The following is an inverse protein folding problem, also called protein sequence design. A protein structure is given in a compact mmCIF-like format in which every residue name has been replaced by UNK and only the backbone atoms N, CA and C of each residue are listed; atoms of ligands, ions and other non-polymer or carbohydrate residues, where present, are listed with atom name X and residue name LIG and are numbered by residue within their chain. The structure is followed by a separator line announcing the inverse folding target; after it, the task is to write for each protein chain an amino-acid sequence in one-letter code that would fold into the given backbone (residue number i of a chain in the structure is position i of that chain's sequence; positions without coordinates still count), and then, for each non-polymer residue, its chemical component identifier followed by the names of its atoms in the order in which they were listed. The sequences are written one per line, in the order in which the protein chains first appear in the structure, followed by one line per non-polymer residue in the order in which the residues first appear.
data_IF_000782890399
#
_entry.id   IF_000782890399
#
_cell.length_a   1.000
_cell.length_b   1.000
_cell.length_c   1.000
_cell.angle_alpha   90.00
_cell.angle_beta   90.00
_cell.angle_gamma   90.00
#
_symmetry.space_group_name_H-M   'P 1'
#
loop_
_entity.id
_entity.type
_entity.pdbx_description
1 polymer ?
#
# COMPACT_ATOMS: atom_id res chain seq x y z
N UNK A 1 -21.45 -39.54 12.81
CA UNK A 1 -20.31 -40.06 12.51
C UNK A 1 -19.50 -38.54 12.02
N UNK A 2 -18.50 -38.18 12.93
CA UNK A 2 -17.01 -38.62 12.48
C UNK A 2 -16.62 -37.39 12.30
N UNK A 3 -16.17 -36.56 12.96
CA UNK A 3 -14.59 -35.82 12.63
C UNK A 3 -14.25 -35.94 14.19
N UNK A 4 -13.37 -36.91 14.60
CA UNK A 4 -12.62 -36.94 15.66
C UNK A 4 -11.42 -36.44 15.15
N UNK A 5 -11.28 -35.32 14.94
CA UNK A 5 -9.95 -34.46 14.94
C UNK A 5 -8.98 -35.40 15.94
N UNK A 6 -7.96 -36.11 14.83
CA UNK A 6 -6.94 -37.19 15.37
C UNK A 6 -6.09 -35.68 16.42
N UNK A 7 -5.90 -36.14 17.98
CA UNK A 7 -5.55 -35.23 18.69
C UNK A 7 -3.81 -34.34 17.99
N UNK A 8 -3.33 -35.23 17.17
CA UNK A 8 -2.01 -35.42 16.94
C UNK A 8 -2.19 -34.46 15.43
N UNK A 9 -3.24 -34.38 14.54
CA UNK A 9 -3.47 -33.46 13.70
C UNK A 9 -3.58 -32.13 13.73
N UNK A 10 -4.65 -32.59 15.06
CA UNK A 10 -4.83 -30.72 15.71
C UNK A 10 -3.38 -29.75 15.93
N UNK A 11 -2.40 -30.39 16.52
CA UNK A 11 -1.16 -30.31 16.95
C UNK A 11 -0.22 -29.91 16.09
N UNK A 12 0.00 -30.69 15.20
CA UNK A 12 0.72 -30.33 13.94
C UNK A 12 0.07 -29.65 13.29
N UNK A 13 -0.92 -29.20 12.92
CA UNK A 13 -1.36 -27.68 12.40
C UNK A 13 -0.89 -26.79 13.18
N UNK A 14 -1.52 -26.53 14.23
CA UNK A 14 -1.59 -25.32 15.03
C UNK A 14 0.33 -25.02 14.84
N UNK A 15 1.28 -26.01 15.03
CA UNK A 15 2.33 -25.77 14.56
C UNK A 15 3.53 -25.18 12.90
N UNK A 16 2.50 -25.40 12.50
CA UNK A 16 2.74 -25.14 10.93
C UNK A 16 1.87 -24.06 10.46
N UNK A 17 0.75 -23.61 11.13
CA UNK A 17 0.43 -22.44 11.24
C UNK A 17 1.21 -21.33 11.70
N UNK A 18 1.65 -21.70 13.56
CA UNK A 18 2.89 -20.33 13.69
C UNK A 18 4.25 -20.70 12.81
N UNK A 19 4.63 -21.36 12.35
CA UNK A 19 5.50 -21.69 11.10
C UNK A 19 5.25 -20.21 9.95
N UNK A 20 3.81 -20.34 9.51
CA UNK A 20 3.97 -19.75 8.36
C UNK A 20 3.64 -18.25 9.10
N UNK A 21 3.01 -18.17 10.19
CA UNK A 21 3.28 -16.76 10.52
C UNK A 21 4.43 -16.20 10.92
N UNK A 22 5.64 -16.98 11.46
CA UNK A 22 6.68 -16.50 11.70
C UNK A 22 7.63 -16.27 10.04
N UNK A 23 7.29 -16.82 8.89
CA UNK A 23 7.87 -16.38 7.78
C UNK A 23 7.10 -15.36 7.54
N UNK A 24 5.65 -15.15 7.43
CA UNK A 24 5.37 -14.08 6.88
C UNK A 24 5.80 -13.02 7.31
N UNK A 25 6.09 -13.08 8.97
CA UNK A 25 6.34 -11.68 9.39
C UNK A 25 8.19 -11.50 8.93
N UNK A 26 9.16 -13.28 8.55
CA UNK A 26 10.43 -12.19 7.86
C UNK A 26 10.02 -12.05 7.15
N UNK A 27 9.33 -12.63 5.73
CA UNK A 27 9.11 -11.46 4.59
C UNK A 27 8.40 -10.33 4.39
N UNK A 28 7.36 -10.03 5.43
CA UNK A 28 7.35 -8.29 5.93
C UNK A 28 8.66 -7.85 5.88
N UNK A 29 9.66 -8.07 7.00
CA UNK A 29 11.13 -7.51 7.57
C UNK A 29 11.63 -7.19 6.05
N UNK A 30 11.78 -8.25 5.10
CA UNK A 30 12.69 -8.19 3.72
C UNK A 30 11.92 -7.21 3.11
N UNK A 31 10.49 -7.01 3.09
CA UNK A 31 9.99 -6.38 2.19
C UNK A 31 10.11 -5.00 3.00
N UNK A 32 10.28 -4.62 4.05
CA UNK A 32 10.41 -3.21 4.66
C UNK A 32 12.03 -2.70 4.30
N UNK A 33 12.80 -3.76 4.27
CA UNK A 33 14.29 -3.40 3.67
C UNK A 33 14.48 -3.12 2.19
N UNK A 34 13.82 -3.88 1.16
CA UNK A 34 13.45 -3.35 0.07
C UNK A 34 12.87 -2.20 -0.22
N UNK A 35 11.93 -1.47 0.46
CA UNK A 35 11.17 -0.60 0.19
C UNK A 35 11.98 0.50 0.85
N UNK A 36 12.75 0.39 2.06
CA UNK A 36 13.48 1.70 2.24
C UNK A 36 14.55 1.92 1.19
N UNK A 37 15.64 0.51 0.78
CA UNK A 37 16.89 0.69 -0.41
C UNK A 37 16.03 1.47 -1.49
N UNK A 38 14.92 1.25 -1.42
CA UNK A 38 14.11 1.82 -2.89
C UNK A 38 13.90 3.53 -2.95
N UNK A 39 13.57 3.44 -1.68
CA UNK A 39 13.26 5.02 -1.14
C UNK A 39 14.72 5.58 -1.24
N UNK A 40 15.84 5.16 -1.07
CA UNK A 40 16.51 5.69 -0.87
C UNK A 40 17.58 5.67 -2.18
N UNK A 41 17.46 5.03 -3.30
CA UNK A 41 17.60 5.20 -4.41
C UNK A 41 16.74 6.07 -4.61
N UNK A 42 15.77 6.03 -4.64
CA UNK A 42 14.83 7.26 -5.35
C UNK A 42 15.28 8.88 -5.16
N UNK A 43 15.24 9.06 -3.93
CA UNK A 43 16.19 9.76 -3.28
C UNK A 43 17.39 10.73 -3.87
N UNK A 44 18.46 9.42 -3.93
CA UNK A 44 19.91 9.69 -4.52
C UNK A 44 19.85 10.10 -6.11
N UNK A 45 18.73 9.52 -6.98
CA UNK A 45 18.52 9.83 -8.42
C UNK A 45 17.55 11.45 -7.97
N UNK A 46 17.55 11.91 -7.45
CA UNK A 46 16.61 12.80 -7.27
C UNK A 46 15.21 12.84 -7.88
N UNK A 47 14.29 11.64 -7.67
CA UNK A 47 13.34 11.68 -7.92
C UNK A 47 12.80 11.88 -9.74
N UNK A 48 13.92 11.10 -10.51
CA UNK A 48 13.77 11.06 -11.88
C UNK A 48 12.80 10.18 -12.57
N UNK A 49 12.59 10.92 -13.60
CA UNK A 49 11.13 10.14 -14.25
C UNK A 49 11.59 9.19 -14.56
N UNK A 50 12.75 8.47 -14.74
CA UNK A 50 13.13 7.17 -15.39
C UNK A 50 13.58 6.13 -14.46
N UNK A 51 13.35 6.72 -13.10
CA UNK A 51 14.34 5.54 -12.00
C UNK A 51 12.91 4.03 -12.28
N UNK A 52 11.76 4.57 -12.17
CA UNK A 52 10.84 3.07 -12.16
C UNK A 52 10.98 2.03 -13.40
N UNK A 53 11.45 2.55 -14.52
CA UNK A 53 12.33 1.56 -15.11
C UNK A 53 13.37 1.22 -15.06
N UNK A 54 14.42 1.66 -14.24
CA UNK A 54 15.72 0.48 -14.02
C UNK A 54 15.19 -0.06 -12.74
N UNK A 55 14.21 0.22 -12.16
CA UNK A 55 13.67 -0.60 -10.69
C UNK A 55 12.86 -1.51 -11.36
N UNK A 56 11.93 -1.42 -12.55
CA UNK A 56 11.08 -2.61 -13.47
C UNK A 56 12.30 -3.66 -13.73
N UNK A 57 13.58 -3.24 -14.34
CA UNK A 57 14.30 -3.99 -15.04
C UNK A 57 15.26 -4.75 -14.00
N UNK A 58 15.58 -4.41 -12.83
CA UNK A 58 16.23 -5.40 -11.90
C UNK A 58 15.34 -6.00 -10.96
N UNK A 59 14.03 -5.93 -10.85
CA UNK A 59 13.01 -6.56 -9.71
C UNK A 59 12.70 -7.71 -10.92
N UNK A 60 12.37 -7.18 -12.13
CA UNK A 60 11.88 -7.91 -13.35
C UNK A 60 10.20 -8.31 -13.35
N UNK A 61 9.70 -6.73 -13.26
CA UNK A 61 8.05 -6.27 -12.89
C UNK A 61 7.86 -5.18 -13.80
N UNK A 62 6.68 -4.85 -14.08
CA UNK A 62 6.11 -4.03 -14.92
C UNK A 62 6.31 -2.27 -14.12
N UNK A 63 6.57 -1.42 -14.98
CA UNK A 63 7.50 -0.09 -14.39
C UNK A 63 6.13 0.24 -14.23
N UNK A 64 4.72 0.47 -14.03
CA UNK A 64 3.63 0.50 -12.81
C UNK A 64 3.89 -0.08 -11.90
N UNK A 65 4.49 -1.35 -11.96
CA UNK A 65 4.46 -2.50 -10.28
C UNK A 65 5.85 -1.34 -9.69
N UNK A 66 6.89 -0.85 -10.24
CA UNK A 66 7.49 -0.40 -9.82
C UNK A 66 8.07 1.48 -9.25
N UNK A 67 6.87 1.86 -10.32
CA UNK A 67 6.25 3.12 -9.84
C UNK A 67 5.30 3.32 -8.54
N UNK A 68 4.48 2.12 -8.58
CA UNK A 68 3.91 2.09 -7.25
C UNK A 68 4.46 1.39 -5.67
N UNK A 69 5.22 0.54 -6.15
CA UNK A 69 6.37 0.25 -5.17
C UNK A 69 7.70 1.33 -4.86
N UNK A 70 8.01 2.42 -5.44
CA UNK A 70 8.54 3.50 -4.94
C UNK A 70 7.61 4.64 -4.63
N UNK A 71 6.75 4.74 -4.94
CA UNK A 71 5.34 5.67 -3.92
C UNK A 71 5.23 5.15 -3.20
N UNK A 72 5.08 3.53 -2.24
CA UNK A 72 4.93 3.73 -1.51
C UNK A 72 5.86 3.71 -0.48
N UNK A 73 7.05 3.11 -1.30
CA UNK A 73 8.21 3.07 -0.16
C UNK A 73 8.75 4.60 0.22
N UNK A 74 8.87 5.64 -0.74
CA UNK A 74 8.80 7.27 -0.40
C UNK A 74 7.69 7.29 0.71
N UNK A 75 6.21 7.31 0.97
CA UNK A 75 6.05 7.54 1.66
C UNK A 75 5.59 6.88 2.78
N UNK A 76 6.04 5.89 3.34
CA UNK A 76 6.67 5.01 4.30
C UNK A 76 7.78 6.08 5.47
N UNK A 77 9.03 6.11 4.54
CA UNK A 77 9.98 6.75 4.85
C UNK A 77 9.86 8.22 5.33
N UNK A 78 8.97 8.77 5.19
CA UNK A 78 8.36 10.30 4.58
C UNK A 78 7.64 10.88 5.47
N UNK A 79 6.18 10.21 5.44
CA UNK A 79 4.77 10.67 6.26
C UNK A 79 4.34 9.76 6.99
N UNK A 80 4.75 8.10 6.89
CA UNK A 80 3.94 7.27 7.70
C UNK A 80 5.12 6.52 8.42
N UNK A 81 5.75 7.02 9.15
CA UNK A 81 6.61 6.65 9.77
C UNK A 81 6.48 4.96 10.86
N UNK A 82 5.09 5.40 11.30
CA UNK A 82 4.44 4.02 12.77
C UNK A 82 3.92 2.82 11.68
N UNK A 83 3.46 3.23 10.06
CA UNK A 83 3.06 2.01 9.28
C UNK A 83 4.77 1.42 8.95
N UNK A 84 5.50 2.26 8.77
CA UNK A 84 6.81 1.70 8.14
C UNK A 84 7.42 0.76 9.59
N UNK A 85 7.29 1.13 10.67
CA UNK A 85 7.78 0.37 11.99
C UNK A 85 7.16 -0.98 12.06
N UNK A 86 5.50 -0.88 12.14
CA UNK A 86 4.98 -2.18 11.86
C UNK A 86 5.24 -2.79 11.11
N UNK A 87 5.63 -2.42 9.53
CA UNK A 87 6.09 -3.46 8.50
C UNK A 87 7.31 -3.90 8.63
N UNK A 88 8.33 -3.07 9.18
CA UNK A 88 9.87 -3.75 9.97
C UNK A 88 9.97 -4.24 10.84
N UNK A 89 8.98 -4.54 11.86
CA UNK A 89 8.39 -5.11 12.95
C UNK A 89 7.97 -7.03 12.57
N UNK A 90 7.56 -6.68 10.78
CA UNK A 90 6.96 -7.64 10.58
C UNK A 90 5.39 -7.97 10.93
N UNK A 91 4.57 -7.04 11.72
CA UNK A 91 3.55 -7.08 12.07
C UNK A 91 2.14 -6.88 11.13
N UNK A 92 3.07 -6.12 9.81
CA UNK A 92 2.03 -5.99 8.76
C UNK A 92 3.11 -6.09 7.35
N UNK A 93 2.16 -6.69 6.13
CA UNK A 93 3.16 -7.24 5.13
C UNK A 93 2.68 -5.74 4.21
N UNK A 94 3.75 -5.24 2.98
CA UNK A 94 3.87 -4.47 2.07
C UNK A 94 2.01 -4.19 1.75
N UNK A 95 1.59 -5.63 1.14
CA UNK A 95 -0.13 -5.16 0.67
C UNK A 95 -0.41 -4.48 1.52
N UNK A 96 -0.80 -4.64 3.30
CA UNK A 96 -1.55 -3.67 4.05
C UNK A 96 -0.87 -2.83 4.66
N UNK A 97 0.58 -2.29 4.24
CA UNK A 97 1.10 -0.85 4.69
C UNK A 97 0.45 0.06 3.13
N UNK A 98 0.20 -0.59 1.72
CA UNK A 98 -0.10 0.35 0.88
C UNK A 98 -1.75 0.43 0.69
N UNK A 99 -2.57 -0.01 2.05
CA UNK A 99 -3.77 0.40 2.31
C UNK A 99 -3.98 1.42 3.28
N UNK A 100 -2.78 1.29 3.90
CA UNK A 100 -2.61 2.96 4.50
C UNK A 100 -2.18 4.33 3.92
N UNK A 101 -1.60 3.58 2.78
CA UNK A 101 -0.57 4.76 1.71
C UNK A 101 -1.80 5.10 1.36
N UNK A 102 -2.44 4.45 0.43
CA UNK A 102 -3.45 4.47 -1.17
C UNK A 102 -4.35 5.82 -0.15
N UNK A 103 -4.85 6.10 0.88
CA UNK A 103 -6.34 6.65 0.78
C UNK A 103 -5.63 8.21 1.85
N UNK A 104 -4.22 8.10 2.21
CA UNK A 104 -3.67 9.09 2.66
C UNK A 104 -2.64 9.93 1.62
N UNK A 105 -2.53 9.27 0.26
CA UNK A 105 -2.42 9.73 -0.78
C UNK A 105 -2.64 11.31 -1.26
N UNK A 106 -4.23 11.30 -1.20
CA UNK A 106 -4.47 12.89 -1.28
C UNK A 106 -4.32 14.00 0.25
N UNK A 107 -3.87 13.73 1.24
CA UNK A 107 -3.71 14.24 2.57
C UNK A 107 -2.15 14.89 2.25
N UNK A 108 -1.96 16.54 2.79
CA UNK A 108 -0.77 16.65 3.24
C UNK A 108 0.27 16.21 4.23
N UNK A 109 1.78 15.73 3.43
CA UNK A 109 2.94 14.92 4.70
C UNK A 109 2.20 15.34 6.21
N UNK A 110 1.63 16.83 6.58
CA UNK A 110 1.38 16.53 8.00
C UNK A 110 -0.08 16.01 8.62
N UNK A 111 -0.64 16.39 7.65
CA UNK A 111 -2.21 15.70 7.58
C UNK A 111 -2.07 13.82 7.66
N UNK A 112 -0.88 13.25 6.56
CA UNK A 112 -0.94 12.12 6.44
C UNK A 112 -0.37 11.58 7.81
N UNK A 113 0.98 12.20 8.60
CA UNK A 113 1.28 11.67 9.65
C UNK A 113 0.30 11.78 10.70
N UNK A 114 -0.15 12.48 10.72
CA UNK A 114 -1.41 12.64 12.04
C UNK A 114 -2.32 11.24 11.89
N UNK A 115 -2.41 11.05 10.70
CA UNK A 115 -3.23 9.58 10.35
C UNK A 115 -2.66 8.52 10.58
N UNK A 116 -1.62 8.41 10.46
CA UNK A 116 -0.59 7.40 10.75
C UNK A 116 0.21 7.21 12.03
N UNK A 117 -0.15 8.51 13.33
CA UNK A 117 -0.08 8.20 14.62
C UNK A 117 -1.48 7.50 14.77
N UNK A 118 -2.49 8.36 14.38
CA UNK A 118 -4.21 7.41 14.98
C UNK A 118 -4.03 6.38 14.62
N UNK A 119 -3.62 5.74 13.15
CA UNK A 119 -3.42 4.21 13.30
C UNK A 119 -2.36 3.44 13.73
N UNK A 120 -1.89 3.78 14.51
CA UNK A 120 -0.64 3.10 15.03
C UNK A 120 -0.73 1.88 15.57
N UNK A 121 -1.49 2.06 17.06
CA UNK A 121 -2.18 1.02 17.96
C UNK A 121 -3.46 -0.06 16.65
N UNK A 122 -3.81 0.14 15.53
CA UNK A 122 -4.70 -0.07 15.01
C UNK A 122 -4.32 -1.29 13.57
N UNK A 123 -3.11 -1.24 13.33
CA UNK A 123 -2.53 -1.76 12.07
C UNK A 123 -3.22 -3.22 12.28
N UNK A 124 -2.22 -4.37 13.39
CA UNK A 124 -2.49 -5.38 13.40
C UNK A 124 -3.71 -6.05 13.48
N UNK A 125 -4.02 -7.40 13.46
CA UNK A 125 -5.12 -8.05 13.63
C UNK A 125 -6.39 -7.56 12.39
N UNK A 126 -5.87 -6.21 11.87
CA UNK A 126 -6.98 -6.09 10.80
C UNK A 126 -6.50 -6.90 8.87
N UNK A 127 -7.71 -7.24 8.57
CA UNK A 127 -7.69 -8.08 7.23
C UNK A 127 -7.46 -6.22 5.89
N UNK A 128 -7.31 -6.22 4.87
CA UNK A 128 -6.82 -5.14 4.24
C UNK A 128 -8.40 -4.55 4.19
N UNK A 129 -9.62 -4.79 3.71
CA UNK A 129 -10.39 -3.72 3.58
C UNK A 129 -10.75 -3.69 5.19
N UNK A 130 -10.74 -3.84 6.07
CA UNK A 130 -11.07 -3.54 7.39
C UNK A 130 -9.96 -2.25 7.67
N UNK A 131 -8.96 -2.41 7.41
CA UNK A 131 -7.55 -1.61 7.43
C UNK A 131 -7.85 -0.40 6.88
N UNK A 132 -8.57 -0.79 5.50
CA UNK A 132 -8.86 0.69 4.46
C UNK A 132 -9.91 1.19 4.96
N UNK A 133 -10.50 0.67 5.13
CA UNK A 133 -11.74 1.62 6.12
C UNK A 133 -11.65 2.05 7.12
N UNK A 134 -11.02 1.67 8.20
CA UNK A 134 -10.35 2.59 9.62
C UNK A 134 -9.25 3.40 8.95
N UNK A 135 -8.28 3.69 8.07
CA UNK A 135 -7.31 4.97 7.78
C UNK A 135 -8.44 5.99 6.59
N UNK A 136 -9.32 5.30 5.87
CA UNK A 136 -10.50 6.59 5.43
C UNK A 136 -10.83 7.05 6.60
N UNK A 137 -11.76 6.73 7.71
CA UNK A 137 -12.50 7.18 8.56
C UNK A 137 -11.61 8.04 9.24
N UNK A 138 -10.03 8.06 9.51
CA UNK A 138 -9.37 8.68 9.77
C UNK A 138 -8.88 9.89 8.80
N UNK A 139 -8.84 9.72 7.32
CA UNK A 139 -8.51 10.47 6.73
C UNK A 139 -9.73 11.65 6.59
N UNK A 140 -10.91 11.46 6.93
CA UNK A 140 -12.30 12.08 7.18
C UNK A 140 -12.36 12.99 7.94
N UNK A 141 -11.66 12.39 9.22
CA UNK A 141 -11.75 13.03 10.30
C UNK A 141 -10.12 14.28 10.29
N UNK A 142 -9.48 14.36 9.63
CA UNK A 142 -8.29 14.80 9.28
C UNK A 142 -8.32 15.82 8.56
N UNK A 143 -9.56 15.51 7.20
CA UNK A 143 -9.70 16.57 5.88
C UNK A 143 -11.08 15.56 5.75
N UNK A 144 -11.91 16.76 6.59
CA UNK A 144 -13.35 16.64 6.51
C UNK A 144 -13.75 17.17 5.06
N UNK A 145 -12.95 18.20 4.73
CA UNK A 145 -13.47 19.09 3.34
C UNK A 145 -12.96 18.38 2.30
N UNK A 146 -11.53 18.08 2.54
CA UNK A 146 -10.91 17.90 1.17
C UNK A 146 -11.69 16.77 0.03
N UNK A 147 -12.21 15.65 0.89
CA UNK A 147 -13.21 15.27 -0.01
C UNK A 147 -14.65 15.54 -0.61
N UNK A 148 -14.69 17.21 -0.23
CA UNK A 148 -15.30 17.87 -1.31
C UNK A 148 -14.68 19.01 -2.30
N UNK A 149 -13.94 19.59 -1.95
CA UNK A 149 -12.76 19.77 -2.70
C UNK A 149 -12.00 19.31 -3.75
N UNK A 150 -11.56 18.03 -3.85
CA UNK A 150 -11.49 17.21 -4.81
C UNK A 150 -12.56 16.71 -5.64
N UNK A 151 -13.29 15.94 -5.11
CA UNK A 151 -14.49 16.29 -5.67
C UNK A 151 -15.29 17.49 -6.70
N UNK A 152 -15.00 18.54 -6.60
CA UNK A 152 -15.34 20.08 -7.14
C UNK A 152 -14.16 20.11 -7.74
N UNK A 153 -12.88 19.30 -7.98
CA UNK A 153 -11.59 19.76 -9.09
C UNK A 153 -12.18 18.48 -10.22
N UNK A 154 -11.76 17.64 -9.33
CA UNK A 154 -12.78 16.17 -10.30
C UNK A 154 -13.64 16.72 -11.30
N UNK A 155 -14.49 17.36 -10.75
CA UNK A 155 -15.95 17.80 -11.52
C UNK A 155 -15.54 18.56 -12.86
N UNK A 156 -14.13 19.30 -12.43
CA UNK A 156 -13.73 20.48 -13.21
C UNK A 156 -12.59 19.88 -14.33
N UNK A 157 -12.45 18.97 -14.27
CA UNK A 157 -11.17 18.00 -15.06
C UNK A 157 -12.07 16.93 -15.63
N UNK A 158 -13.13 16.89 -15.63
CA UNK A 158 -13.83 16.11 -16.74
C UNK A 158 -13.78 15.71 -18.09
N UNK A 159 -13.50 14.76 -18.64
CA UNK A 159 -13.17 14.89 -19.69
C UNK A 159 -13.86 13.41 -20.66
N UNK A 160 -13.42 13.61 -22.03
CA UNK A 160 -13.29 12.41 -22.82
C UNK A 160 -12.60 11.69 -23.60
N UNK A 161 -11.49 11.34 -23.45
CA UNK A 161 -10.43 10.67 -24.11
C UNK A 161 -10.57 9.16 -25.10
N UNK A 162 -10.31 9.83 -26.63
CA UNK A 162 -10.33 8.30 -27.33
C UNK A 162 -8.64 8.39 -27.48
N UNK A 163 -8.31 6.86 -27.11
CA UNK A 163 -7.51 6.08 -27.63
C UNK A 163 -7.38 4.72 -28.63
N UNK A 164 -6.65 5.20 -29.21
CA UNK A 164 -6.40 4.42 -30.34
C UNK A 164 -6.25 3.10 -30.05
N UNK A 165 -6.78 1.46 -30.46
CA UNK A 165 -6.27 0.55 -30.18
C UNK A 165 -5.22 -0.16 -31.60
N UNK A 166 -5.53 -1.49 -31.72
CA UNK A 166 -4.92 -2.08 -33.03
C UNK A 166 -6.32 -2.97 -33.61
N UNK A 167 -6.06 -2.94 -34.85
CA UNK A 167 -6.99 -3.16 -35.68
C UNK A 167 -8.07 -2.36 -36.11
N UNK A 168 -8.20 -1.07 -35.93
CA UNK A 168 -8.84 0.04 -36.64
C UNK A 168 -9.61 -0.09 -35.21
N UNK A 169 -9.35 -0.67 -34.38
CA UNK A 169 -10.19 -0.05 -33.10
C UNK A 169 -9.86 0.72 -31.93
N UNK A 170 -10.75 1.60 -31.44
CA UNK A 170 -10.46 2.17 -30.50
C UNK A 170 -11.70 2.05 -29.23
N UNK A 171 -10.75 2.73 -27.85
CA UNK A 171 -11.53 2.74 -26.57
C UNK A 171 -12.09 4.21 -26.70
N UNK A 172 -12.98 4.52 -26.16
CA UNK A 172 -13.67 5.81 -25.23
C UNK A 172 -13.48 5.65 -23.79
N UNK A 173 -12.65 6.07 -22.78
CA UNK A 173 -12.31 6.87 -22.02
C UNK A 173 -13.49 7.92 -21.04
N UNK A 174 -14.21 8.01 -20.40
CA UNK A 174 -14.48 8.75 -20.30
C UNK A 174 -15.00 9.26 -18.47
N UNK A 175 -14.22 10.50 -17.65
CA UNK A 175 -13.89 10.29 -16.63
C UNK A 175 -14.88 11.64 -15.88
N UNK A 176 -16.49 11.15 -15.11
CA UNK A 176 -17.31 11.65 -15.22
C UNK A 176 -17.64 12.42 -13.40
#
# INVERSE_FOLDING_TARGET
MIETLVPGVAEQGQTLLRRAEEFAARVARYQALLLETLAEYHRLRGRARDVPQEVALVLAVTERAAARQLDLADALVTRLPQTFAALARGEIDAYKASKVHEPTACLTDEQAREVDARMAARLVGKNPPNLRAAVQRQVHRVDPEGAAVRARRRRAERRVELVHGEDGMATLVADL
#
